data_IF_568851458031
#
_entry.id   IF_568851458031
#
_cell.length_a   1.000
_cell.length_b   1.000
_cell.length_c   1.000
_cell.angle_alpha   90.00
_cell.angle_beta   90.00
_cell.angle_gamma   90.00
#
_symmetry.space_group_name_H-M   'P 1'
#
loop_
_entity.id
_entity.type
_entity.pdbx_description
1 polymer ?
#
# COMPACT_ATOMS: atom_id res chain seq x y z
N UNK A 1 8.38 -12.59 0.99
CA UNK A 1 6.97 -11.77 0.90
C UNK A 1 7.06 -10.53 0.28
N UNK A 2 6.48 -10.16 -0.74
CA UNK A 2 6.89 -9.14 -1.42
C UNK A 2 6.38 -7.82 -0.94
N UNK A 3 6.71 -6.67 -1.17
CA UNK A 3 6.65 -5.38 -0.75
C UNK A 3 4.91 -5.51 -0.30
N UNK A 4 4.75 -5.43 -1.78
CA UNK A 4 2.96 -5.53 -1.93
C UNK A 4 2.20 -5.91 -0.60
N UNK A 5 3.25 -6.99 -0.27
CA UNK A 5 2.00 -7.79 0.70
C UNK A 5 2.31 -7.37 2.22
N UNK A 6 4.04 -6.65 2.25
CA UNK A 6 3.81 -5.69 3.74
C UNK A 6 3.55 -5.03 3.73
N UNK A 7 2.89 -3.52 2.79
CA UNK A 7 1.85 -3.10 3.13
C UNK A 7 0.75 -3.36 2.94
N UNK A 8 0.31 -4.69 2.81
CA UNK A 8 -1.45 -5.29 2.87
C UNK A 8 -1.45 -5.02 4.43
N UNK A 9 -0.48 -5.86 5.21
CA UNK A 9 -0.27 -6.15 6.16
C UNK A 9 -0.11 -5.38 7.03
N UNK A 10 0.51 -4.11 6.80
CA UNK A 10 0.44 -2.91 7.24
C UNK A 10 -0.26 -2.09 7.67
N UNK A 11 -1.35 -1.92 6.15
CA UNK A 11 -2.31 -1.52 6.19
C UNK A 11 -3.59 -1.56 7.03
N UNK A 12 -3.93 -3.38 7.25
CA UNK A 12 -4.33 -3.62 7.98
C UNK A 12 -4.48 -3.40 9.45
N UNK A 13 -2.85 -3.77 9.75
CA UNK A 13 -2.40 -4.42 11.61
C UNK A 13 -1.90 -2.76 12.15
N UNK A 14 -1.79 -1.82 11.04
CA UNK A 14 -1.31 -0.58 11.78
C UNK A 14 -1.88 0.73 11.21
N UNK A 15 -2.41 1.37 12.02
CA UNK A 15 -3.66 2.37 12.54
C UNK A 15 -2.69 3.76 11.41
N UNK A 16 -1.29 3.85 12.20
CA UNK A 16 -0.24 4.77 12.21
C UNK A 16 -0.06 4.93 10.34
N UNK A 17 0.20 3.63 10.00
CA UNK A 17 0.56 4.03 9.02
C UNK A 17 -0.64 4.26 7.63
N UNK A 18 -1.52 3.44 7.92
CA UNK A 18 -2.95 3.48 7.34
C UNK A 18 -3.39 5.28 7.24
N UNK A 19 -2.97 5.75 8.56
CA UNK A 19 -3.36 7.40 8.25
C UNK A 19 -2.04 8.36 7.49
N UNK A 20 -0.78 7.79 7.92
CA UNK A 20 -0.16 8.78 7.21
C UNK A 20 -0.37 8.20 5.19
N UNK A 21 -0.32 6.93 5.16
CA UNK A 21 -0.73 6.50 4.08
C UNK A 21 -1.82 7.44 3.46
N UNK A 22 -2.86 7.20 3.64
CA UNK A 22 -4.21 8.15 3.28
C UNK A 22 -3.93 9.81 3.05
N UNK A 23 -2.85 10.37 4.46
CA UNK A 23 -2.70 11.84 4.22
C UNK A 23 -1.79 12.53 2.71
N UNK A 24 -0.85 10.66 2.45
CA UNK A 24 0.27 11.14 1.46
C UNK A 24 -0.41 10.74 0.33
N UNK A 25 -1.33 9.95 -0.42
CA UNK A 25 -2.10 9.82 -1.01
C UNK A 25 -3.65 10.93 -1.92
N UNK A 26 -3.73 11.36 -0.88
CA UNK A 26 -5.04 12.03 -1.09
C UNK A 26 -6.74 10.90 -0.79
N UNK A 27 -6.58 10.27 -0.16
CA UNK A 27 -7.48 9.69 0.33
C UNK A 27 -8.02 9.37 1.45
N UNK A 28 -9.14 8.82 1.98
CA UNK A 28 -9.86 8.56 3.09
C UNK A 28 -8.77 7.86 3.96
N UNK A 29 -9.08 7.04 4.98
CA UNK A 29 -8.70 5.73 5.79
C UNK A 29 -9.43 4.79 5.23
N UNK A 30 -10.69 5.23 4.91
CA UNK A 30 -11.64 4.15 4.49
C UNK A 30 -11.37 3.80 3.42
N UNK A 31 -10.92 4.56 2.22
CA UNK A 31 -11.06 4.02 1.10
C UNK A 31 -9.28 3.12 0.88
N UNK A 32 -8.39 3.71 2.09
CA UNK A 32 -7.32 2.96 2.00
C UNK A 32 -7.66 1.26 2.78
N UNK A 33 -8.48 1.39 3.67
CA UNK A 33 -8.67 0.05 4.50
C UNK A 33 -9.83 -0.64 3.02
N UNK A 34 -10.57 -0.09 2.06
CA UNK A 34 -10.90 -1.11 1.03
C UNK A 34 -10.00 -1.99 0.63
N UNK A 35 -8.67 -1.22 0.29
CA UNK A 35 -7.55 -1.88 -0.97
C UNK A 35 -7.51 -3.30 -0.37
N UNK A 36 -7.39 -3.54 0.80
CA UNK A 36 -7.14 -4.68 1.68
C UNK A 36 -8.27 -5.78 1.47
N UNK A 37 -9.19 -5.16 1.84
CA UNK A 37 -10.61 -6.02 1.69
C UNK A 37 -10.65 -6.58 -0.23
N UNK A 38 -10.23 -5.12 -1.10
CA UNK A 38 -10.32 -5.63 -2.93
C UNK A 38 -9.25 -6.74 -3.28
N UNK A 39 -7.89 -6.64 -2.64
CA UNK A 39 -7.39 -7.03 -2.41
C UNK A 39 -7.08 -8.61 -2.38
N UNK A 40 -7.46 -8.87 -1.33
CA UNK A 40 -8.51 -10.52 -0.35
C UNK A 40 -8.97 -11.24 -1.30
N UNK A 41 -10.56 -10.14 -2.29
CA UNK A 41 -11.42 -10.30 -3.06
C UNK A 41 -10.76 -10.77 -4.30
N UNK A 42 -9.05 -10.48 -4.45
CA UNK A 42 -8.68 -11.01 -6.45
C UNK A 42 -9.26 -10.23 -7.01
N UNK A 43 -9.63 -8.62 -6.55
CA UNK A 43 -10.36 -7.54 -7.52
C UNK A 43 -9.43 -6.53 -7.84
N UNK A 44 -8.47 -5.97 -7.37
CA UNK A 44 -7.35 -5.62 -7.96
C UNK A 44 -6.04 -5.32 -7.30
N UNK A 45 -4.81 -5.93 -7.85
CA UNK A 45 -3.70 -6.08 -7.88
C UNK A 45 -3.16 -4.83 -8.18
N UNK A 46 -3.45 -4.14 -9.16
CA UNK A 46 -2.66 -2.82 -10.01
C UNK A 46 -2.99 -1.55 -8.74
N UNK A 47 -3.94 -1.76 -8.19
CA UNK A 47 -4.50 0.10 -7.47
C UNK A 47 -3.78 -0.68 -6.29
N UNK A 48 -3.24 -1.53 -5.62
CA UNK A 48 -2.40 -1.81 -4.45
C UNK A 48 -0.69 -1.42 -4.82
N UNK A 49 -0.41 -2.22 -6.09
CA UNK A 49 0.75 -1.99 -6.56
C UNK A 49 1.23 -0.46 -6.82
N UNK A 50 0.61 0.40 -7.22
CA UNK A 50 0.60 1.68 -7.88
C UNK A 50 0.61 1.95 -5.94
N UNK A 51 -0.10 2.62 -5.11
CA UNK A 51 0.32 2.85 -4.02
C UNK A 51 1.10 2.92 -3.50
N UNK A 52 1.61 1.27 -2.99
CA UNK A 52 3.02 0.92 -2.92
C UNK A 52 4.13 1.37 -3.48
N UNK A 53 4.05 1.51 -4.73
CA UNK A 53 5.18 2.40 -5.39
C UNK A 53 5.57 3.67 -5.20
N UNK A 54 4.31 4.16 -5.29
CA UNK A 54 4.36 6.19 -5.05
C UNK A 54 4.55 6.26 -3.43
N UNK A 55 3.80 5.21 -2.38
CA UNK A 55 4.56 5.41 -0.95
C UNK A 55 6.33 5.29 -0.92
N UNK A 56 6.65 4.21 -1.75
CA UNK A 56 8.21 3.66 -1.62
C UNK A 56 8.94 4.61 -2.08
N UNK A 57 8.72 5.10 -2.95
CA UNK A 57 9.06 6.33 -3.95
C UNK A 57 9.48 7.53 -3.16
N UNK A 58 8.26 7.59 -2.17
CA UNK A 58 8.18 9.36 -1.17
C UNK A 58 9.43 8.96 -0.17
N UNK A 59 9.32 7.48 -0.15
CA UNK A 59 10.64 7.27 1.22
C UNK A 59 11.97 6.88 0.62
N UNK A 60 11.90 7.29 -0.83
CA UNK A 60 13.47 7.09 -1.58
C UNK A 60 14.02 5.84 -2.24
N UNK A 61 13.07 5.18 -1.88
CA UNK A 61 13.36 3.37 -2.80
C UNK A 61 13.16 3.79 -3.90
N UNK A 62 13.62 2.87 -4.77
CA UNK A 62 14.14 2.69 -6.40
C UNK A 62 12.65 1.46 -6.67
N UNK A 63 11.66 1.66 -7.81
CA UNK A 63 11.11 0.38 -8.34
C UNK A 63 11.80 -0.87 -8.43
N UNK A 64 13.25 -0.79 -8.41
CA UNK A 64 13.41 -2.17 -8.26
C UNK A 64 13.65 -2.70 -6.54
N UNK A 65 14.27 -2.37 -5.75
CA UNK A 65 13.93 -2.38 -4.65
C UNK A 65 12.83 -2.71 -3.74
N UNK A 66 12.13 -2.24 -4.54
CA UNK A 66 9.98 -2.31 -4.64
C UNK A 66 9.67 -3.27 -4.85
N UNK A 67 10.18 -4.17 -5.78
CA UNK A 67 10.16 -5.53 -6.48
C UNK A 67 10.58 -7.04 -6.73
N UNK A 68 12.07 -6.37 -5.75
CA UNK A 68 13.06 -7.79 -5.84
C UNK A 68 13.54 -8.32 -4.57
N UNK A 69 12.36 -8.17 -3.96
CA UNK A 69 13.01 -9.09 -2.53
C UNK A 69 11.69 -9.93 -2.24
#
# INVERSE_FOLDING_TARGET
>A
MNISELILQKIETDKVFRLELASKIDLSERQIQNLVDNHRKGKSVRLRDALAVDYYKSKGFSKKEIYTN
#
